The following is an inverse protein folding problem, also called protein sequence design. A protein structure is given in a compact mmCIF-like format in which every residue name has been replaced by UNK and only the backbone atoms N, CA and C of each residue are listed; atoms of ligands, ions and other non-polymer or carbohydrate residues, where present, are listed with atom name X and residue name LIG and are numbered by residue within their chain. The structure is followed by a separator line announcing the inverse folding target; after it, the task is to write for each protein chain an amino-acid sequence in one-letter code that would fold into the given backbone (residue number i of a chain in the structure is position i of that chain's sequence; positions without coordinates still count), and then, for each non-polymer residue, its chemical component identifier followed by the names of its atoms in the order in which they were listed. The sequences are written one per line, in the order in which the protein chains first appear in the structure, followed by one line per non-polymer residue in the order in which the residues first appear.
data_IF_896446072626
#
_entry.id   IF_896446072626
#
_cell.length_a   1.000
_cell.length_b   1.000
_cell.length_c   1.000
_cell.angle_alpha   90.00
_cell.angle_beta   90.00
_cell.angle_gamma   90.00
#
_symmetry.space_group_name_H-M   'P 1'
#
loop_
_entity.id
_entity.type
_entity.pdbx_description
1 polymer ?
#
# COMPACT_ATOMS: atom_id res chain seq x y z
N UNK A 1 -2.37 22.33 -48.93
CA UNK A 1 -1.53 21.04 -49.39
C UNK A 1 -0.13 21.54 -48.87
N UNK A 2 -0.03 22.04 -47.30
CA UNK A 2 0.94 21.30 -46.22
C UNK A 2 1.76 20.87 -47.49
N UNK A 3 3.37 21.26 -46.69
CA UNK A 3 4.13 20.71 -46.31
C UNK A 3 4.58 21.06 -45.02
N UNK A 4 4.97 20.27 -43.54
CA UNK A 4 5.20 21.00 -42.32
C UNK A 4 6.23 21.31 -41.92
N UNK A 5 6.64 22.58 -41.76
CA UNK A 5 7.63 22.87 -40.54
C UNK A 5 7.46 22.45 -39.25
N UNK A 6 8.68 21.61 -39.25
CA UNK A 6 8.32 21.08 -37.64
C UNK A 6 9.28 19.94 -37.13
N UNK A 7 10.66 19.88 -37.02
CA UNK A 7 11.41 18.66 -36.20
C UNK A 7 12.63 18.91 -35.71
N UNK A 8 13.02 19.98 -35.07
CA UNK A 8 13.78 19.80 -34.24
C UNK A 8 13.55 20.04 -32.65
N UNK A 9 13.45 18.96 -32.00
CA UNK A 9 13.50 19.34 -30.30
C UNK A 9 13.66 17.75 -29.68
N UNK A 10 15.52 18.39 -29.50
CA UNK A 10 16.00 18.11 -28.55
C UNK A 10 15.87 15.94 -28.13
N UNK A 11 16.09 15.31 -28.97
CA UNK A 11 16.89 14.38 -27.91
C UNK A 11 18.15 14.26 -27.71
N UNK A 12 18.82 15.10 -26.80
CA UNK A 12 20.19 15.43 -26.39
C UNK A 12 20.44 15.40 -24.74
N UNK A 13 20.48 14.24 -24.16
CA UNK A 13 21.44 13.94 -23.53
C UNK A 13 20.88 12.59 -22.10
N UNK A 14 20.77 11.73 -22.86
CA UNK A 14 20.79 10.34 -21.37
C UNK A 14 21.56 9.29 -22.13
N UNK A 15 22.38 9.33 -22.60
CA UNK A 15 23.75 8.26 -22.79
C UNK A 15 24.83 8.60 -21.27
N UNK A 16 23.98 8.44 -19.88
CA UNK A 16 24.85 8.87 -19.16
C UNK A 16 25.42 7.66 -18.66
N UNK A 17 26.96 7.81 -18.57
CA UNK A 17 28.20 6.76 -18.45
C UNK A 17 27.60 5.71 -17.43
N UNK A 18 27.73 4.24 -18.00
CA UNK A 18 27.02 2.98 -17.64
C UNK A 18 28.74 2.37 -16.14
N UNK A 19 29.66 3.30 -15.37
CA UNK A 19 30.50 3.14 -14.76
C UNK A 19 30.14 3.99 -13.55
N UNK A 20 29.48 5.06 -13.23
CA UNK A 20 29.06 5.30 -11.87
C UNK A 20 27.87 5.37 -11.46
N UNK A 21 26.82 4.92 -12.21
CA UNK A 21 25.32 4.40 -12.67
C UNK A 21 24.61 4.42 -11.04
N UNK A 22 24.86 5.25 -9.98
CA UNK A 22 24.14 5.14 -8.63
C UNK A 22 23.30 6.32 -8.83
N UNK A 23 23.54 7.29 -9.08
CA UNK A 23 23.31 8.93 -9.06
C UNK A 23 22.06 9.26 -9.95
N UNK A 24 22.08 8.89 -10.79
CA UNK A 24 20.91 9.48 -12.29
C UNK A 24 19.76 8.81 -12.24
N UNK A 25 19.35 7.84 -11.41
CA UNK A 25 18.47 7.23 -11.78
C UNK A 25 17.31 7.33 -10.01
N UNK A 26 18.50 8.19 -9.46
CA UNK A 26 18.01 9.12 -8.09
C UNK A 26 16.96 9.82 -8.61
N UNK A 27 17.18 10.36 -9.54
CA UNK A 27 15.78 11.48 -9.84
C UNK A 27 14.39 10.79 -10.04
N UNK A 28 14.41 9.60 -10.35
CA UNK A 28 13.22 8.97 -10.02
C UNK A 28 12.86 8.74 -8.76
N UNK A 29 13.23 9.36 -7.46
CA UNK A 29 12.62 9.44 -6.64
C UNK A 29 11.61 9.55 -6.02
N UNK A 30 10.91 10.58 -6.68
CA UNK A 30 10.03 11.62 -6.45
C UNK A 30 8.44 10.77 -6.77
N UNK A 31 8.62 9.29 -6.72
CA UNK A 31 7.46 8.71 -7.15
C UNK A 31 7.38 7.41 -6.17
N UNK A 32 8.17 6.84 -4.85
CA UNK A 32 8.42 6.29 -3.94
C UNK A 32 8.04 6.79 -2.79
N UNK A 33 7.55 5.67 -2.23
CA UNK A 33 7.39 5.09 -0.48
C UNK A 33 8.59 4.85 0.20
N UNK A 34 8.79 4.95 1.55
CA UNK A 34 10.12 4.40 1.73
C UNK A 34 9.50 4.36 3.82
N UNK A 35 9.69 2.70 3.70
CA UNK A 35 8.95 1.85 5.04
C UNK A 35 9.91 2.57 6.14
N UNK A 36 9.11 3.26 7.20
CA UNK A 36 9.99 4.07 8.59
C UNK A 36 9.98 2.49 9.55
N UNK A 37 8.22 2.33 9.83
CA UNK A 37 8.53 1.57 10.76
C UNK A 37 7.37 0.28 10.63
N UNK A 38 7.57 -1.00 11.55
CA UNK A 38 5.73 -2.23 11.56
C UNK A 38 5.96 -1.48 12.77
N UNK A 39 4.37 -1.36 13.61
CA UNK A 39 3.92 -1.54 14.57
C UNK A 39 4.63 -2.90 15.11
N UNK A 40 5.07 -2.84 16.28
CA UNK A 40 5.52 -3.82 17.41
C UNK A 40 4.37 -4.41 18.20
N UNK A 41 3.01 -4.61 17.78
CA UNK A 41 1.71 -4.92 18.71
C UNK A 41 1.99 -6.50 18.42
N UNK A 42 2.40 -7.32 20.08
CA UNK A 42 2.47 -8.18 20.14
C UNK A 42 1.17 -9.15 19.85
N UNK A 43 0.07 -8.86 20.01
CA UNK A 43 -1.40 -9.86 19.46
C UNK A 43 -1.15 -9.55 17.66
N UNK A 44 -0.64 -8.78 17.70
CA UNK A 44 -0.69 -8.75 15.50
C UNK A 44 0.66 -7.86 15.13
N UNK A 45 1.36 -8.83 14.89
CA UNK A 45 2.90 -8.80 14.37
C UNK A 45 2.89 -8.58 13.22
N UNK A 46 3.48 -7.98 12.17
CA UNK A 46 4.04 -8.18 11.30
C UNK A 46 5.62 -8.45 10.97
N UNK A 47 5.63 -9.86 10.53
CA UNK A 47 6.73 -10.68 10.43
C UNK A 47 7.31 -10.66 8.74
N UNK A 48 6.98 -9.69 7.91
CA UNK A 48 7.16 -9.64 6.69
C UNK A 48 6.33 -8.95 5.79
N UNK A 49 6.74 -8.11 5.10
CA UNK A 49 6.39 -7.38 3.58
C UNK A 49 6.94 -7.82 2.45
N UNK A 50 5.87 -7.89 1.26
CA UNK A 50 6.87 -7.49 -0.06
C UNK A 50 6.16 -7.25 -0.98
N UNK A 51 7.40 -6.82 -1.73
CA UNK A 51 6.32 -6.31 -3.14
C UNK A 51 5.86 -7.22 -4.45
N UNK A 52 5.44 -7.09 -5.26
CA UNK A 52 5.06 -7.69 -6.55
C UNK A 52 6.03 -8.67 -7.15
N UNK A 53 7.54 -8.64 -6.65
CA UNK A 53 8.19 -9.53 -7.17
C UNK A 53 8.80 -10.39 -6.09
N UNK A 54 8.11 -10.59 -4.81
CA UNK A 54 8.70 -11.09 -3.56
C UNK A 54 9.82 -10.85 -2.97
N UNK A 55 10.01 -9.43 -3.49
CA UNK A 55 11.27 -8.46 -2.57
C UNK A 55 10.72 -7.90 -1.10
N UNK A 56 11.31 -8.51 -0.12
CA UNK A 56 10.78 -8.69 0.99
C UNK A 56 11.42 -6.99 1.13
N UNK A 57 10.59 -6.31 2.00
CA UNK A 57 10.57 -4.48 2.30
C UNK A 57 10.55 -4.65 3.35
N UNK A 58 11.66 -4.32 4.60
CA UNK A 58 11.81 -3.80 6.03
C UNK A 58 11.96 -2.28 6.26
N UNK A 59 12.44 -2.12 7.14
CA UNK A 59 12.20 -0.44 7.51
C UNK A 59 13.63 -0.20 6.49
N UNK A 60 13.57 1.23 5.86
CA UNK A 60 14.63 1.72 5.64
C UNK A 60 14.03 1.49 3.85
N UNK A 61 13.16 0.72 3.53
CA UNK A 61 13.18 -0.05 2.00
C UNK A 61 11.87 1.00 1.52
N UNK A 62 12.73 1.15 -0.31
CA UNK A 62 11.55 2.26 -1.15
C UNK A 62 11.17 1.57 -1.98
N UNK A 63 9.89 1.79 -2.23
CA UNK A 63 9.28 0.89 -3.42
C UNK A 63 8.30 1.81 -4.33
N UNK A 64 8.18 2.08 -5.64
CA UNK A 64 7.57 2.79 -6.23
C UNK A 64 5.72 2.94 -5.93
N UNK A 65 5.15 3.84 -6.18
CA UNK A 65 3.49 4.06 -5.89
C UNK A 65 2.88 4.03 -7.45
N UNK A 66 3.77 4.16 -8.36
CA UNK A 66 3.74 5.13 -9.96
C UNK A 66 2.66 4.26 -10.52
N UNK A 67 2.99 2.74 -10.48
CA UNK A 67 2.08 1.82 -11.29
C UNK A 67 1.09 1.28 -10.12
N UNK A 68 0.75 1.53 -9.05
CA UNK A 68 -0.10 0.95 -8.52
C UNK A 68 -0.02 -0.55 -8.08
N UNK A 69 1.23 -0.43 -7.82
CA UNK A 69 1.49 -1.73 -7.71
C UNK A 69 1.39 -3.14 -6.29
N UNK A 70 0.87 -3.72 -6.31
CA UNK A 70 0.14 -4.12 -5.29
C UNK A 70 1.36 -4.86 -4.51
N UNK A 71 1.28 -4.08 -2.92
CA UNK A 71 2.46 -5.38 -1.91
C UNK A 71 1.84 -6.39 -1.34
N UNK A 72 2.22 -6.87 -0.46
CA UNK A 72 1.51 -8.47 0.40
C UNK A 72 2.45 -8.10 1.61
N UNK A 73 1.75 -8.71 2.99
CA UNK A 73 1.98 -8.56 4.00
C UNK A 73 1.42 -9.55 4.92
N UNK A 74 2.31 -10.26 5.53
CA UNK A 74 2.23 -11.56 6.56
C UNK A 74 2.71 -11.35 7.55
N UNK A 75 2.50 -11.79 8.72
CA UNK A 75 2.40 -12.06 9.82
C UNK A 75 2.03 -12.73 10.83
N UNK A 76 2.11 -13.08 12.05
CA UNK A 76 1.32 -13.75 13.41
C UNK A 76 0.94 -13.15 14.11
N UNK A 77 0.04 -13.80 14.53
CA UNK A 77 -1.35 -13.37 15.40
C UNK A 77 -1.92 -13.84 16.86
N UNK A 78 -2.71 -13.90 17.74
CA UNK A 78 -3.01 -14.17 18.74
C UNK A 78 -4.45 -14.24 18.17
N UNK A 79 -4.90 -13.38 17.57
CA UNK A 79 -6.44 -13.47 17.20
C UNK A 79 -7.06 -14.73 16.80
N UNK A 80 -8.43 -15.02 16.67
CA UNK A 80 -8.92 -15.68 16.43
C UNK A 80 -9.17 -15.78 14.51
N UNK A 81 -8.96 -17.00 14.31
CA UNK A 81 -9.45 -17.18 12.88
C UNK A 81 -11.29 -16.32 12.25
N UNK A 82 -11.72 -16.70 13.51
CA UNK A 82 -12.97 -15.58 13.59
C UNK A 82 -12.96 -13.84 13.15
N UNK A 83 -12.25 -14.13 13.49
CA UNK A 83 -11.98 -12.59 13.60
C UNK A 83 -11.66 -11.72 12.50
N UNK A 84 -12.23 -10.55 12.09
CA UNK A 84 -12.58 -9.68 11.03
C UNK A 84 -11.32 -8.80 11.08
N UNK A 85 -10.30 -8.84 10.26
CA UNK A 85 -9.44 -7.50 9.68
C UNK A 85 -9.31 -6.89 8.71
N UNK A 86 -9.79 -5.71 8.52
CA UNK A 86 -9.28 -5.46 7.24
C UNK A 86 -8.42 -4.24 6.98
N UNK A 87 -7.05 -4.45 5.86
CA UNK A 87 -6.30 -3.38 5.29
C UNK A 87 -6.69 -2.36 4.97
N UNK A 88 -6.26 -0.87 5.79
CA UNK A 88 -6.96 0.46 5.04
C UNK A 88 -6.01 1.18 4.83
N UNK A 89 -5.48 1.96 4.18
CA UNK A 89 -4.42 2.81 3.77
C UNK A 89 -5.11 4.35 4.43
N UNK A 90 -4.27 5.37 4.52
CA UNK A 90 -4.18 5.97 5.54
C UNK A 90 -3.32 7.34 4.73
N UNK A 91 -3.70 8.53 4.10
CA UNK A 91 -3.22 9.51 3.47
C UNK A 91 -3.30 10.84 4.55
N UNK A 92 -2.36 11.42 3.90
CA UNK A 92 -2.19 13.05 4.77
C UNK A 92 -3.20 13.86 4.67
N UNK A 93 -4.30 13.73 4.42
CA UNK A 93 -5.52 14.51 4.25
C UNK A 93 -6.47 14.11 5.42
N UNK A 94 -6.39 12.80 5.88
CA UNK A 94 -7.19 12.19 6.87
C UNK A 94 -8.12 11.30 6.49
N UNK A 95 -8.00 10.83 5.03
CA UNK A 95 -9.09 9.90 4.08
C UNK A 95 -8.23 8.40 4.30
N UNK A 96 -9.18 7.31 4.56
CA UNK A 96 -9.05 5.87 4.66
C UNK A 96 -9.43 5.36 3.22
N UNK A 97 -8.47 4.86 2.49
CA UNK A 97 -8.86 3.92 1.53
C UNK A 97 -8.79 2.46 2.16
N UNK A 98 -9.99 1.79 1.15
CA UNK A 98 -10.06 0.55 1.47
C UNK A 98 -9.26 -0.62 0.81
N UNK A 99 -8.46 -1.51 1.38
CA UNK A 99 -7.74 -2.52 0.57
C UNK A 99 -9.15 -4.12 0.61
N UNK A 100 -9.03 -4.75 -0.19
CA UNK A 100 -9.50 -6.03 -0.71
C UNK A 100 -8.90 -6.73 -1.06
N UNK A 101 -8.82 -8.27 -1.09
CA UNK A 101 -10.05 -8.75 -0.04
C UNK A 101 -9.26 -8.23 1.57
N UNK A 102 -10.26 -8.73 2.56
CA UNK A 102 -9.97 -8.45 3.84
C UNK A 102 -8.86 -9.87 4.10
N UNK A 103 -7.80 -9.09 5.48
CA UNK A 103 -6.92 -9.95 5.82
C UNK A 103 -7.07 -11.47 5.69
N UNK A 104 -7.06 -12.18 5.70
CA UNK A 104 -7.00 -13.82 5.78
C UNK A 104 -6.42 -13.94 7.18
N UNK A 105 -7.37 -14.80 8.21
CA UNK A 105 -6.30 -15.23 9.26
C UNK A 105 -6.43 -17.14 9.12
N UNK A 106 -5.34 -17.35 9.81
CA UNK A 106 -5.34 -18.96 9.20
C UNK A 106 -4.45 -19.63 10.40
N UNK A 107 -5.08 -20.01 12.17
CA UNK A 107 -4.64 -20.23 12.96
C UNK A 107 -3.65 -19.28 13.43
N UNK A 108 -2.43 -19.35 13.94
CA UNK A 108 -1.61 -18.38 14.69
C UNK A 108 -1.07 -17.40 13.26
N UNK A 109 -1.10 -16.99 11.97
CA UNK A 109 -0.60 -16.65 10.71
C UNK A 109 -1.99 -16.05 10.17
N UNK A 110 -1.54 -14.84 9.59
CA UNK A 110 -2.22 -13.82 9.04
C UNK A 110 -1.28 -13.55 7.67
N UNK A 111 -2.34 -13.05 6.56
CA UNK A 111 -1.75 -12.24 5.08
C UNK A 111 -3.24 -11.20 4.80
N UNK A 112 -2.04 -10.10 4.25
CA UNK A 112 -2.88 -9.21 3.39
C UNK A 112 -2.63 -9.09 2.22
N UNK A 113 -3.23 -9.14 1.00
CA UNK A 113 -2.65 -9.28 -0.31
C UNK A 113 -3.06 -7.82 -1.51
N UNK A 114 -3.02 -7.74 -2.44
CA UNK A 114 -3.34 -6.06 -2.97
C UNK A 114 -3.42 -4.79 -2.18
N UNK A 115 -2.16 -4.92 -1.28
CA UNK A 115 -1.89 -3.76 -0.80
C UNK A 115 -1.79 -2.31 -1.77
N UNK A 116 -2.56 -1.34 -2.05
CA UNK A 116 -1.91 -0.54 -3.23
C UNK A 116 -2.18 0.83 -2.14
N UNK A 117 -0.82 1.06 -1.87
CA UNK A 117 -0.44 2.62 -1.33
C UNK A 117 0.24 3.09 -2.03
N UNK A 118 -1.03 3.86 -2.59
CA UNK A 118 -0.87 5.12 -3.76
C UNK A 118 -0.25 6.39 -3.39
N UNK A 119 -0.25 7.38 -4.05
CA UNK A 119 0.44 8.74 -3.74
C UNK A 119 -0.40 9.68 -2.57
N UNK A 120 0.40 9.84 -1.35
CA UNK A 120 -0.12 10.35 -0.18
C UNK A 120 -0.53 9.42 0.67
N UNK A 121 -0.30 8.45 0.54
CA UNK A 121 -0.96 7.56 1.51
C UNK A 121 0.43 7.60 2.47
N UNK A 122 0.51 7.66 3.90
CA UNK A 122 0.91 7.74 4.78
C UNK A 122 1.08 6.43 5.48
N UNK A 123 0.44 5.73 5.50
CA UNK A 123 0.43 4.41 6.53
C UNK A 123 -0.91 3.52 6.00
N UNK A 124 -0.51 2.20 6.24
CA UNK A 124 -1.49 1.42 6.12
C UNK A 124 -1.24 0.59 7.12
N UNK A 125 -2.82 0.56 7.60
CA UNK A 125 -3.43 0.65 9.00
C UNK A 125 -4.16 -0.85 8.90
N UNK A 126 -4.02 -2.15 10.11
CA UNK A 126 -4.79 -3.31 9.99
C UNK A 126 -5.71 -2.65 11.14
N UNK A 127 -7.23 -3.10 10.57
CA UNK A 127 -8.40 -2.67 11.50
C UNK A 127 -9.05 -3.42 11.94
N UNK A 128 -9.08 -4.41 13.21
CA UNK A 128 -10.15 -5.43 13.74
C UNK A 128 -11.58 -4.35 13.46
N UNK A 129 -13.10 -5.19 13.48
CA UNK A 129 -14.01 -4.55 13.31
C UNK A 129 -15.26 -5.73 13.68
N UNK A 130 -16.04 -5.35 14.19
CA UNK A 130 -17.25 -6.39 14.37
C UNK A 130 -18.20 -6.61 12.86
N UNK A 131 -18.55 -7.40 13.59
CA UNK A 131 -19.71 -8.42 12.24
C UNK A 131 -20.17 -6.91 11.06
N UNK A 132 -20.78 -6.03 12.09
CA UNK A 132 -21.71 -4.91 11.05
C UNK A 132 -20.51 -4.40 10.59
N UNK A 133 -19.31 -4.17 11.06
CA UNK A 133 -18.14 -3.20 10.64
C UNK A 133 -17.54 -4.12 8.93
N UNK A 134 -17.28 -5.20 9.46
CA UNK A 134 -17.08 -6.30 8.53
C UNK A 134 -18.37 -6.53 7.03
N UNK A 135 -19.41 -6.13 7.60
CA UNK A 135 -20.52 -6.38 6.57
C UNK A 135 -20.68 -5.14 5.53
N UNK A 136 -20.30 -3.89 6.16
CA UNK A 136 -19.97 -2.59 5.87
C UNK A 136 -19.26 -2.74 4.99
N UNK A 137 -18.05 -2.55 5.56
CA UNK A 137 -16.92 -2.61 4.12
C UNK A 137 -16.79 -4.03 3.12
N UNK A 138 -17.64 -5.12 3.47
CA UNK A 138 -17.42 -5.67 2.43
C UNK A 138 -18.63 -5.26 1.52
N UNK A 139 -19.70 -5.03 1.69
CA UNK A 139 -20.30 -3.78 1.34
C UNK A 139 -19.83 -2.67 0.22
N UNK A 140 -18.85 -1.93 0.82
CA UNK A 140 -18.24 -1.33 0.14
C UNK A 140 -17.18 -1.44 -0.67
N UNK A 141 -16.81 -2.12 -0.52
CA UNK A 141 -15.58 -3.15 -1.43
C UNK A 141 -16.52 -3.82 -2.80
N UNK A 142 -17.95 -4.04 -2.66
CA UNK A 142 -18.14 -4.51 -3.56
C UNK A 142 -18.68 -3.80 -4.84
N UNK A 143 -19.29 -2.72 -4.10
CA UNK A 143 -19.70 -1.17 -5.28
C UNK A 143 -18.89 -1.27 -5.74
N UNK A 144 -17.32 -0.72 -5.31
CA UNK A 144 -16.51 0.24 -5.78
C UNK A 144 -15.48 -0.22 -6.76
N UNK A 145 -15.30 -1.39 -7.22
CA UNK A 145 -14.41 -2.00 -8.35
C UNK A 145 -15.16 -1.80 -9.98
N UNK A 146 -14.37 -0.96 -11.09
CA UNK A 146 -12.63 -0.71 -10.62
C UNK A 146 -12.28 0.96 -10.70
N UNK A 147 -13.43 2.07 -9.98
CA UNK A 147 -13.38 3.00 -9.92
C UNK A 147 -12.05 3.71 -9.65
N UNK A 148 -11.60 3.25 -8.05
CA UNK A 148 -10.43 3.66 -7.55
C UNK A 148 -10.89 4.37 -6.20
N UNK A 149 -12.60 5.09 -6.22
CA UNK A 149 -12.91 5.54 -4.99
C UNK A 149 -13.13 4.72 -3.92
N UNK A 150 -11.81 4.19 -3.19
CA UNK A 150 -12.67 3.04 -1.87
C UNK A 150 -12.58 4.10 -0.72
N UNK A 151 -12.51 6.00 -0.93
CA UNK A 151 -12.68 6.61 0.20
C UNK A 151 -13.49 6.50 0.93
N UNK A 152 -13.10 6.25 2.75
CA UNK A 152 -13.61 6.15 3.82
C UNK A 152 -13.90 7.43 4.78
N UNK A 153 -15.08 8.15 4.99
CA UNK A 153 -15.03 9.52 5.42
C UNK A 153 -14.50 9.14 7.05
N UNK A 154 -14.81 7.60 7.67
CA UNK A 154 -14.20 7.58 8.68
C UNK A 154 -14.30 6.37 8.39
N UNK A 155 -13.53 4.90 9.79
CA UNK A 155 -13.56 3.90 9.95
C UNK A 155 -15.15 3.35 10.30
N UNK A 156 -15.71 2.08 10.62
CA UNK A 156 -16.87 1.70 11.30
C UNK A 156 -16.97 2.16 12.71
N UNK A 157 -17.75 2.17 13.09
CA UNK A 157 -17.83 2.29 14.66
C UNK A 157 -17.30 1.02 15.37
N UNK A 158 -16.55 1.09 16.52
CA UNK A 158 -16.08 -0.16 17.23
C UNK A 158 -14.83 -0.51 16.54
N UNK A 159 -13.84 -0.31 15.58
CA UNK A 159 -12.88 -0.31 14.92
C UNK A 159 -11.92 -0.12 15.93
N UNK A 160 -10.31 -1.23 16.07
CA UNK A 160 -9.39 -1.00 16.54
C UNK A 160 -8.17 -1.63 15.75
N UNK A 161 -7.61 -0.62 15.71
CA UNK A 161 -6.10 -0.28 15.14
C UNK A 161 -5.60 -1.53 15.78
N UNK A 162 -4.74 -2.61 15.29
CA UNK A 162 -4.03 -3.50 15.82
C UNK A 162 -2.94 -4.05 15.13
N UNK A 163 -2.78 -3.16 14.03
CA UNK A 163 -1.16 -2.93 14.17
C UNK A 163 -1.19 -1.57 12.49
N UNK A 164 -0.04 -1.31 12.20
CA UNK A 164 0.43 -0.30 10.63
C UNK A 164 1.50 -0.34 10.61
N UNK A 165 1.61 -0.26 9.58
CA UNK A 165 3.25 0.43 8.50
C UNK A 165 3.37 1.35 8.14
N UNK A 166 3.77 2.44 8.45
CA UNK A 166 4.40 3.99 8.70
C UNK A 166 5.13 3.97 7.42
N UNK A 167 4.33 4.88 6.06
CA UNK A 167 4.82 4.82 5.29
C UNK A 167 5.52 6.90 5.28
N UNK A 168 6.50 7.19 4.12
CA UNK A 168 6.79 8.47 3.90
C UNK A 168 7.47 8.53 2.68
#
# INVERSE_FOLDING_TARGET
WIEIVGGVLLIVGAVANLTTGGDVLQRLFFWSHEIRSFSDDPEFAITAMYDRFGRTLTPGSRFSYRFGVPLSARGVTDLADTERVWAVMWDEYGNYYLQYPPVSIRGRHWNAVSLHPLKGIIEIVFVKVDQAGDASLTQQAGVSQPSGDWRLAALPPNSEVVAYVELR
#
